data_IF_597173344159
#
_entry.id   IF_597173344159
#
_cell.length_a   1.000
_cell.length_b   1.000
_cell.length_c   1.000
_cell.angle_alpha   90.00
_cell.angle_beta   90.00
_cell.angle_gamma   90.00
#
_symmetry.space_group_name_H-M   'P 1'
#
loop_
_entity.id
_entity.type
_entity.pdbx_description
1 polymer ?
#
# COMPACT_ATOMS: atom_id res chain seq x y z
N UNK A 1 5.57 -4.40 15.84
CA UNK A 1 4.68 -5.71 15.29
C UNK A 1 4.36 -6.04 14.24
N UNK A 2 4.60 -7.36 13.89
CA UNK A 2 4.49 -7.51 12.38
C UNK A 2 2.87 -7.78 11.63
N UNK A 3 2.46 -7.04 11.17
CA UNK A 3 1.03 -6.94 10.87
C UNK A 3 0.99 -7.79 9.50
N UNK A 4 1.18 -7.90 8.46
CA UNK A 4 1.04 -8.95 7.31
C UNK A 4 2.26 -8.60 5.96
N UNK A 5 2.30 -9.33 5.26
CA UNK A 5 2.49 -9.18 3.88
C UNK A 5 1.71 -8.66 2.93
N UNK A 6 2.49 -7.54 2.22
CA UNK A 6 1.88 -7.30 1.22
C UNK A 6 2.42 -7.44 -0.32
N UNK A 7 1.41 -7.55 -1.44
CA UNK A 7 2.14 -7.38 -2.94
C UNK A 7 1.27 -5.57 -3.53
N UNK A 8 1.74 -4.93 -4.13
CA UNK A 8 1.34 -3.90 -4.98
C UNK A 8 1.94 -4.03 -6.33
N UNK A 9 1.12 -4.06 -7.11
CA UNK A 9 1.11 -4.56 -8.91
C UNK A 9 0.36 -3.55 -9.53
N UNK A 10 1.44 -3.51 -10.89
CA UNK A 10 0.57 -2.74 -12.05
C UNK A 10 1.15 -3.37 -13.36
N UNK A 11 0.60 -4.87 -13.74
CA UNK A 11 1.36 -5.43 -14.38
C UNK A 11 0.71 -6.92 -14.97
N UNK A 12 0.63 -7.19 -16.20
CA UNK A 12 0.18 -8.03 -16.93
C UNK A 12 0.07 -9.79 -16.37
N UNK A 13 -1.19 -10.41 -16.04
CA UNK A 13 -1.44 -11.26 -14.76
C UNK A 13 -0.90 -12.53 -16.03
N UNK A 14 -0.80 -12.56 -17.26
CA UNK A 14 -0.35 -13.41 -18.02
C UNK A 14 0.95 -13.16 -18.62
N UNK A 15 1.93 -13.81 -19.21
CA UNK A 15 3.17 -13.40 -20.05
C UNK A 15 2.70 -13.10 -21.13
N UNK A 16 3.74 -12.40 -21.95
CA UNK A 16 3.35 -11.02 -23.10
C UNK A 16 2.70 -12.90 -23.95
N UNK A 17 1.32 -12.26 -24.44
CA UNK A 17 0.33 -12.86 -25.09
C UNK A 17 1.00 -13.75 -26.22
N UNK A 18 1.05 -15.37 -25.75
CA UNK A 18 1.19 -16.18 -27.22
C UNK A 18 -0.01 -16.02 -28.06
N UNK A 19 0.01 -16.37 -28.91
CA UNK A 19 -1.49 -16.11 -30.27
C UNK A 19 -1.90 -16.62 -29.48
N UNK A 20 -3.41 -16.51 -29.97
CA UNK A 20 -4.49 -16.49 -28.87
C UNK A 20 -5.15 -16.96 -27.76
N UNK A 21 -4.67 -15.97 -26.82
CA UNK A 21 -4.63 -15.98 -25.62
C UNK A 21 -5.04 -14.50 -25.47
N UNK A 22 -5.77 -13.77 -26.13
CA UNK A 22 -5.60 -12.25 -25.66
C UNK A 22 -6.89 -11.86 -24.98
N UNK A 23 -7.92 -12.93 -24.97
CA UNK A 23 -9.40 -12.95 -24.35
C UNK A 23 -8.86 -12.88 -22.67
N UNK A 24 -8.16 -13.84 -22.23
CA UNK A 24 -7.38 -14.48 -20.92
C UNK A 24 -6.23 -13.21 -20.18
N UNK A 25 -5.29 -12.68 -21.22
CA UNK A 25 -4.34 -11.57 -20.85
C UNK A 25 -5.34 -10.46 -20.38
N UNK A 26 -5.15 -10.10 -19.02
CA UNK A 26 -5.45 -8.85 -17.98
C UNK A 26 -4.16 -8.40 -17.78
N UNK A 27 -3.84 -6.77 -17.12
CA UNK A 27 -3.60 -6.11 -16.38
C UNK A 27 -4.51 -6.28 -15.17
N UNK A 28 -3.54 -6.50 -14.07
CA UNK A 28 -4.03 -5.96 -13.15
C UNK A 28 -3.73 -4.63 -12.43
N UNK A 29 -4.27 -3.65 -11.64
CA UNK A 29 -3.80 -2.95 -10.59
C UNK A 29 -4.11 -3.26 -9.54
N UNK A 30 -3.32 -3.54 -8.87
CA UNK A 30 -3.52 -3.39 -7.42
C UNK A 30 -3.08 -3.13 -5.99
N UNK A 31 -3.80 -2.84 -5.19
CA UNK A 31 -2.99 -1.79 -3.76
C UNK A 31 -3.21 -2.44 -2.58
N UNK A 32 -2.17 -1.89 -1.52
CA UNK A 32 -2.45 -2.34 -0.76
C UNK A 32 -3.25 -1.96 0.18
N UNK A 33 -4.13 -2.47 1.33
CA UNK A 33 -4.86 -1.42 2.33
C UNK A 33 -5.07 -1.83 3.60
N UNK A 34 -4.67 -1.23 4.19
CA UNK A 34 -5.04 -0.74 5.66
C UNK A 34 -5.67 -0.48 6.75
N UNK A 35 -6.69 -1.27 7.03
CA UNK A 35 -8.23 -0.39 8.14
C UNK A 35 -7.12 -0.57 9.58
N UNK A 36 -7.29 0.58 10.29
CA UNK A 36 -7.00 0.41 11.66
C UNK A 36 -7.99 1.40 12.28
N UNK A 37 -8.33 0.54 13.42
CA UNK A 37 -9.60 1.11 14.79
C UNK A 37 -8.77 1.42 15.90
N UNK A 38 -8.60 2.85 16.12
CA UNK A 38 -8.32 3.13 17.30
C UNK A 38 -9.53 2.50 18.73
N UNK A 39 -9.26 1.67 19.47
CA UNK A 39 -10.51 1.14 20.34
C UNK A 39 -9.97 1.26 21.80
N UNK A 40 -8.95 2.54 22.00
CA UNK A 40 -9.18 3.58 23.20
C UNK A 40 -9.57 4.62 22.93
N UNK A 41 -9.87 5.47 24.79
CA UNK A 41 -10.55 6.21 24.90
C UNK A 41 -9.64 7.84 24.90
N UNK A 42 -8.38 7.53 24.00
CA UNK A 42 -6.86 8.30 23.60
C UNK A 42 -7.14 8.32 22.24
N UNK A 43 -6.60 9.53 21.95
CA UNK A 43 -5.56 9.28 20.53
C UNK A 43 -4.49 8.81 20.50
N UNK A 44 -4.78 7.73 19.96
CA UNK A 44 -3.27 7.02 19.34
C UNK A 44 -2.37 7.07 18.01
N UNK A 45 -0.82 7.53 18.16
CA UNK A 45 -0.04 8.10 17.05
C UNK A 45 0.89 6.44 16.74
N UNK A 46 0.45 6.10 15.62
CA UNK A 46 0.63 4.84 15.01
C UNK A 46 2.26 5.06 14.29
N UNK A 47 3.10 4.46 13.65
CA UNK A 47 3.85 4.62 13.20
C UNK A 47 4.47 3.03 12.32
N UNK A 48 3.47 3.20 11.27
CA UNK A 48 4.07 1.85 9.64
C UNK A 48 5.10 2.02 9.65
N UNK A 49 6.07 1.16 9.38
CA UNK A 49 7.02 0.41 8.71
C UNK A 49 7.12 -0.28 7.54
N UNK A 50 7.14 -0.19 6.26
CA UNK A 50 6.85 -0.74 5.03
C UNK A 50 8.40 -0.97 4.65
N UNK A 51 8.53 -2.53 4.52
CA UNK A 51 9.84 -3.00 3.99
C UNK A 51 9.79 -3.67 2.82
N UNK A 52 10.26 -3.21 1.80
CA UNK A 52 10.47 -3.70 0.44
C UNK A 52 11.57 -4.19 0.02
N UNK A 53 11.33 -5.21 -1.01
CA UNK A 53 13.05 -5.37 -1.79
C UNK A 53 13.03 -5.11 -3.06
N UNK A 54 13.62 -3.86 -3.65
CA UNK A 54 13.35 -3.06 -4.64
C UNK A 54 14.73 -3.97 -5.68
N UNK A 55 14.48 -4.15 -6.82
CA UNK A 55 15.84 -4.36 -8.24
C UNK A 55 17.00 -4.54 -7.38
N UNK A 56 17.63 -5.23 -7.49
CA UNK A 56 19.35 -5.23 -7.65
C UNK A 56 19.79 -3.80 -8.46
N UNK A 57 19.37 -3.67 -9.13
CA UNK A 57 19.64 -2.45 -10.13
C UNK A 57 18.88 -1.53 -10.30
N UNK A 58 18.36 -0.04 -9.46
CA UNK A 58 17.90 0.77 -9.60
C UNK A 58 17.72 1.75 -11.13
N UNK A 59 18.40 1.27 -11.60
CA UNK A 59 18.78 2.28 -13.01
C UNK A 59 18.22 1.34 -14.04
N UNK A 60 17.90 0.39 -13.49
CA UNK A 60 16.95 -0.53 -14.78
C UNK A 60 15.63 -0.28 -14.30
N UNK A 61 15.24 0.31 -15.49
CA UNK A 61 13.74 0.81 -15.42
C UNK A 61 13.07 -0.63 -16.03
N UNK A 62 13.52 -1.48 -16.63
CA UNK A 62 12.64 -2.56 -16.54
C UNK A 62 12.58 -3.41 -15.69
N UNK A 63 12.32 -3.34 -14.58
CA UNK A 63 11.76 -3.91 -13.08
C UNK A 63 11.61 -2.61 -12.40
N UNK A 64 10.22 -2.18 -11.70
CA UNK A 64 9.93 -1.24 -10.74
C UNK A 64 9.31 -2.24 -9.49
N UNK A 65 8.71 -1.18 -8.83
CA UNK A 65 9.89 -0.10 -8.30
C UNK A 65 10.93 0.33 -7.94
N UNK A 66 12.25 1.41 -8.21
CA UNK A 66 12.99 1.41 -7.87
C UNK A 66 13.74 2.45 -6.41
N UNK A 67 12.12 2.64 -6.02
CA UNK A 67 12.44 3.90 -4.75
C UNK A 67 10.57 3.84 -4.29
N UNK A 68 10.90 4.15 -3.08
CA UNK A 68 9.63 4.60 -2.23
C UNK A 68 8.95 5.58 -2.94
N UNK A 69 9.62 6.54 -4.09
CA UNK A 69 8.51 7.45 -4.63
C UNK A 69 8.14 7.10 -5.53
N UNK A 70 7.97 5.82 -6.01
CA UNK A 70 7.06 5.19 -6.75
C UNK A 70 6.14 4.53 -6.58
N UNK A 71 5.53 5.25 -5.39
CA UNK A 71 4.20 4.60 -4.58
C UNK A 71 3.54 6.06 -4.15
N UNK A 72 1.87 5.92 -4.18
CA UNK A 72 1.01 6.68 -3.44
C UNK A 72 0.77 6.12 -2.46
N UNK A 73 0.79 7.28 -1.58
CA UNK A 73 0.29 6.98 0.14
C UNK A 73 -1.02 7.97 0.35
N UNK A 74 -2.01 6.96 1.14
CA UNK A 74 -3.21 8.17 1.43
C UNK A 74 -3.40 7.71 3.12
N UNK A 75 -3.45 8.43 3.84
CA UNK A 75 -4.44 8.19 4.83
C UNK A 75 -5.28 8.86 4.85
N UNK A 76 -6.68 8.48 4.70
CA UNK A 76 -8.29 8.50 5.04
C UNK A 76 -8.36 8.73 6.65
N UNK A 77 -9.02 9.34 7.43
CA UNK A 77 -9.75 9.32 8.90
C UNK A 77 -10.73 9.65 8.93
N UNK A 78 -11.08 10.27 7.90
CA UNK A 78 -12.13 11.90 7.94
C UNK A 78 -13.06 11.33 7.31
N UNK A 79 -13.24 10.00 6.37
CA UNK A 79 -13.86 10.07 5.28
C UNK A 79 -13.15 10.94 3.52
N UNK A 80 -12.01 11.68 4.01
CA UNK A 80 -11.05 11.62 3.04
C UNK A 80 -9.95 11.23 2.39
N UNK A 81 -9.86 10.69 1.25
CA UNK A 81 -8.54 10.13 1.17
C UNK A 81 -7.42 11.06 1.11
N UNK A 82 -6.28 11.17 2.28
CA UNK A 82 -5.46 12.27 2.28
C UNK A 82 -3.87 11.85 1.74
N UNK A 83 -4.00 12.04 0.27
CA UNK A 83 -2.90 11.69 -0.25
C UNK A 83 -1.86 12.14 -0.17
N UNK A 84 -0.47 12.46 -0.03
CA UNK A 84 0.64 12.61 0.07
C UNK A 84 1.05 14.13 -0.86
N UNK A 85 1.40 15.44 -0.19
CA UNK A 85 1.29 16.51 -1.36
C UNK A 85 0.34 17.61 -0.46
N UNK A 86 -0.80 17.45 -0.43
CA UNK A 86 -1.75 18.13 -0.04
C UNK A 86 -1.96 18.21 1.78
N UNK A 87 -1.18 16.99 2.30
CA UNK A 87 -1.18 17.04 4.10
C UNK A 87 0.06 16.97 4.57
N UNK A 88 0.48 17.40 5.40
CA UNK A 88 1.96 17.26 6.18
C UNK A 88 1.90 15.84 6.98
N UNK A 89 0.79 15.67 7.85
CA UNK A 89 0.53 14.35 8.30
C UNK A 89 0.01 13.19 7.66
N UNK A 90 1.23 12.41 7.44
CA UNK A 90 1.16 11.08 7.05
C UNK A 90 2.03 10.70 5.42
N UNK A 91 2.94 11.53 5.38
CA UNK A 91 3.60 10.90 4.08
C UNK A 91 4.59 10.08 4.33
N UNK A 92 4.82 8.96 3.67
CA UNK A 92 6.04 7.78 3.50
C UNK A 92 6.90 8.55 3.19
N UNK A 93 7.83 8.05 4.37
CA UNK A 93 9.52 9.02 4.69
C UNK A 93 10.37 7.84 4.45
N UNK A 94 11.14 7.36 3.41
CA UNK A 94 11.94 6.45 3.45
C UNK A 94 13.12 6.67 4.60
N UNK A 95 13.19 5.81 5.17
CA UNK A 95 14.63 5.30 6.50
C UNK A 95 15.82 5.57 5.56
N UNK A 96 16.83 5.80 6.87
CA UNK A 96 18.21 5.78 6.02
C UNK A 96 18.98 4.47 6.85
N UNK A 97 18.84 3.60 5.64
CA UNK A 97 19.22 2.57 6.17
C UNK A 97 20.18 2.10 4.43
N UNK A 98 21.27 1.41 4.90
CA UNK A 98 22.22 0.63 4.01
C UNK A 98 21.28 0.28 2.48
N UNK A 99 20.26 -0.46 2.92
CA UNK A 99 19.74 -1.14 1.88
C UNK A 99 18.41 -0.20 1.14
N UNK A 100 18.43 0.87 1.96
CA UNK A 100 16.96 2.30 1.63
C UNK A 100 16.16 1.15 0.98
N UNK A 101 15.40 0.26 1.97
CA UNK A 101 14.36 -0.73 1.77
C UNK A 101 13.44 -0.45 2.83
N UNK A 102 13.50 0.76 3.53
CA UNK A 102 12.39 0.75 4.78
C UNK A 102 12.04 1.83 4.33
N UNK A 103 10.59 2.07 4.58
CA UNK A 103 10.13 3.84 4.74
C UNK A 103 8.95 3.79 6.15
N UNK A 104 8.76 4.72 6.96
CA UNK A 104 7.95 5.05 7.77
C UNK A 104 6.88 5.96 7.29
N UNK A 105 5.64 5.91 7.50
CA UNK A 105 4.53 6.70 7.75
C UNK A 105 3.80 6.66 9.01
N UNK A 106 3.33 7.83 9.35
CA UNK A 106 3.47 8.27 11.02
C UNK A 106 2.12 9.16 11.03
N UNK A 107 1.45 8.65 11.76
CA UNK A 107 0.03 9.65 12.02
C UNK A 107 -1.16 9.22 13.22
N UNK A 108 -1.68 10.41 13.23
CA UNK A 108 -2.51 9.78 14.92
C UNK A 108 -4.05 10.00 14.57
N UNK A 109 -4.56 8.75 14.81
CA UNK A 109 -5.76 7.97 14.74
C UNK A 109 -6.68 8.56 15.87
N UNK A 110 -7.75 9.60 15.93
CA UNK A 110 -8.66 10.12 17.45
C UNK A 110 -8.85 8.82 18.04
N UNK A 111 -9.31 8.74 19.08
CA UNK A 111 -9.98 8.02 20.44
C UNK A 111 -11.35 7.29 19.76
N UNK A 112 -11.41 5.88 19.30
CA UNK A 112 -12.58 5.67 18.63
C UNK A 112 -12.70 5.91 17.16
N UNK A 113 -11.72 6.35 16.41
CA UNK A 113 -11.79 6.39 15.28
C UNK A 113 -11.44 5.40 14.32
N UNK A 114 -11.66 5.14 13.26
CA UNK A 114 -10.71 4.51 12.01
C UNK A 114 -10.16 5.29 10.76
N UNK A 115 -9.29 4.51 10.33
CA UNK A 115 -8.12 4.99 8.89
C UNK A 115 -8.05 4.40 8.47
N UNK A 116 -8.41 4.06 7.46
CA UNK A 116 -7.81 3.34 5.81
C UNK A 116 -6.56 3.99 5.76
N UNK A 117 -5.78 3.67 5.52
CA UNK A 117 -3.90 3.66 4.82
C UNK A 117 -4.33 2.83 3.32
N UNK A 118 -3.83 3.61 2.40
CA UNK A 118 -3.69 3.15 0.87
C UNK A 118 -1.91 3.04 0.53
N UNK A 119 -1.98 2.05 -0.29
CA UNK A 119 -0.18 2.23 -0.58
C UNK A 119 -0.64 1.80 -2.29
N UNK A 120 -0.34 2.29 -3.18
CA UNK A 120 -0.31 1.90 -4.71
C UNK A 120 0.64 2.61 -5.66
N UNK A 121 0.45 2.32 -7.16
CA UNK A 121 1.98 2.28 -7.81
C UNK A 121 1.50 4.21 -7.96
N UNK A 122 2.24 5.28 -8.45
CA UNK A 122 2.03 6.61 -8.31
C UNK A 122 2.01 6.62 -9.72
N UNK A 123 1.23 6.07 -10.41
CA UNK A 123 0.89 6.34 -11.64
C UNK A 123 0.00 7.88 -12.40
N UNK A 124 -0.21 8.70 -10.99
CA UNK A 124 -0.44 9.93 -11.18
C UNK A 124 0.51 11.27 -11.03
N UNK A 125 1.73 10.98 -10.42
CA UNK A 125 2.82 11.32 -11.08
C UNK A 125 3.99 11.29 -12.12
N UNK A 126 3.87 9.55 -11.95
CA UNK A 126 4.25 8.77 -13.39
C UNK A 126 3.69 8.17 -13.93
N UNK A 127 2.99 8.88 -15.25
CA UNK A 127 1.95 8.08 -16.09
C UNK A 127 2.59 7.33 -17.13
N UNK A 128 4.11 6.97 -17.03
CA UNK A 128 4.53 6.20 -18.00
C UNK A 128 4.56 4.70 -17.37
N UNK A 129 4.05 4.42 -15.62
CA UNK A 129 3.99 3.33 -15.23
C UNK A 129 2.81 2.61 -16.10
N UNK A 130 1.53 3.04 -16.39
CA UNK A 130 0.54 2.81 -17.23
C UNK A 130 0.75 2.12 -18.48
N UNK A 131 1.59 2.69 -19.24
CA UNK A 131 2.22 2.02 -20.42
C UNK A 131 3.37 0.78 -20.59
N UNK A 132 3.81 0.73 -19.35
CA UNK A 132 5.22 -0.01 -18.94
C UNK A 132 4.76 -1.40 -18.19
N UNK A 133 3.32 -0.69 -17.52
CA UNK A 133 2.90 -2.33 -16.71
C UNK A 133 4.27 -3.02 -16.06
N UNK A 134 5.00 -2.69 -15.62
CA UNK A 134 6.19 -3.45 -14.98
C UNK A 134 6.47 -3.53 -13.58
N UNK A 135 5.39 -2.46 -12.84
CA UNK A 135 5.41 -2.77 -11.06
C UNK A 135 5.00 -3.66 -10.65
N UNK A 136 5.77 -4.16 -9.99
CA UNK A 136 5.89 -5.15 -8.53
C UNK A 136 6.58 -4.95 -7.22
N UNK A 137 5.74 -4.77 -6.62
CA UNK A 137 6.09 -4.36 -4.74
C UNK A 137 5.62 -5.52 -3.88
N UNK A 138 6.85 -6.95 -3.45
CA UNK A 138 6.38 -7.30 -2.71
C UNK A 138 7.28 -6.93 -1.19
N UNK A 139 6.39 -6.80 0.09
CA UNK A 139 7.24 -6.68 0.79
C UNK A 139 5.99 -7.08 2.37
N UNK A 140 6.83 -6.38 3.68
CA UNK A 140 5.87 -6.78 4.86
C UNK A 140 5.88 -5.32 5.49
N UNK A 141 4.70 -5.06 6.27
CA UNK A 141 4.56 -4.15 7.36
C UNK A 141 4.76 -4.42 8.90
N UNK A 142 5.48 -3.22 9.18
CA UNK A 142 5.35 -3.57 10.72
C UNK A 142 4.39 -2.18 11.02
N UNK A 143 3.85 -2.38 12.71
CA UNK A 143 3.50 -1.11 13.24
C UNK A 143 4.17 -1.17 14.70
N UNK A 144 4.42 0.14 15.26
CA UNK A 144 4.42 0.47 16.41
C UNK A 144 4.04 1.67 16.86
N UNK A 145 3.63 1.48 18.48
CA UNK A 145 3.27 2.74 19.05
C UNK A 145 4.40 4.06 18.96
N UNK A 146 3.89 5.41 18.56
CA UNK A 146 4.73 6.17 18.79
C UNK A 146 5.08 6.66 19.84
N UNK A 147 6.20 7.13 20.17
CA UNK A 147 6.62 7.81 21.57
C UNK A 147 5.75 9.16 21.83
N UNK A 148 4.60 10.02 20.97
CA UNK A 148 4.06 10.73 20.75
C UNK A 148 2.82 10.80 21.32
N UNK A 149 2.33 9.55 21.39
CA UNK A 149 0.65 8.83 21.60
C UNK A 149 0.77 8.96 23.30
N UNK A 150 -0.40 9.23 23.50
CA UNK A 150 -0.69 10.18 24.89
C UNK A 150 -0.31 8.60 25.42
N UNK A 151 0.06 7.63 25.46
CA UNK A 151 0.00 6.24 26.40
C UNK A 151 1.36 5.52 26.28
N UNK A 152 2.00 4.78 27.07
CA UNK A 152 2.65 3.87 26.63
C UNK A 152 2.46 2.48 25.84
N UNK A 153 0.92 2.49 26.23
CA UNK A 153 0.22 1.26 25.53
C UNK A 153 -0.70 1.10 24.48
N UNK A 154 -1.27 0.74 24.08
CA UNK A 154 -2.29 1.03 23.18
C UNK A 154 -3.18 -0.40 22.36
N UNK A 155 -4.30 -0.55 22.18
CA UNK A 155 -4.88 -1.74 21.57
C UNK A 155 -5.66 -1.22 20.16
N UNK A 156 -5.09 -1.92 19.25
CA UNK A 156 -5.36 -1.83 17.80
C UNK A 156 -6.25 -2.86 16.86
N UNK A 157 -7.23 -2.59 16.00
CA UNK A 157 -7.72 -3.53 15.34
C UNK A 157 -7.31 -3.15 14.04
N UNK A 158 -6.95 -4.07 13.82
CA UNK A 158 -5.97 -3.87 12.25
C UNK A 158 -6.66 -5.12 11.15
N UNK A 159 -6.66 -4.76 9.72
CA UNK A 159 -7.73 -5.49 8.81
C UNK A 159 -7.09 -5.08 7.96
N UNK A 160 -5.53 -5.78 7.20
CA UNK A 160 -5.35 -5.93 5.94
C UNK A 160 -5.81 -6.52 4.98
N UNK A 161 -6.07 -5.83 3.66
CA UNK A 161 -6.64 -6.47 2.23
C UNK A 161 -5.70 -5.91 1.36
N UNK A 162 -6.04 -6.83 -0.09
CA UNK A 162 -5.53 -6.57 -0.80
C UNK A 162 -6.94 -6.39 -1.77
N UNK A 163 -7.04 -4.78 -2.60
CA UNK A 163 -7.92 -4.57 -3.69
C UNK A 163 -7.24 -4.61 -4.99
N UNK A 164 -7.57 -4.95 -5.75
CA UNK A 164 -7.36 -5.16 -7.68
C UNK A 164 -8.55 -4.93 -8.16
N UNK A 165 -8.00 -3.97 -9.54
CA UNK A 165 -8.65 -4.16 -10.79
C UNK A 165 -7.81 -5.09 -12.17
N UNK A 166 -9.05 -5.77 -12.36
CA UNK A 166 -8.21 -6.41 -13.99
C UNK A 166 -8.65 -5.61 -15.03
N UNK A 167 -7.69 -5.04 -16.15
CA UNK A 167 -8.17 -4.29 -17.40
C UNK A 167 -7.81 -4.96 -18.36
N UNK A 168 -8.46 -5.46 -19.62
CA UNK A 168 -8.47 -5.83 -20.43
C UNK A 168 -7.27 -5.46 -21.59
N UNK A 169 -7.46 -3.53 -21.72
CA UNK A 169 -6.86 -2.63 -22.14
C UNK A 169 -6.79 -1.33 -21.35
N UNK A 170 -5.78 -1.14 -20.71
CA UNK A 170 -5.44 0.24 -19.79
C UNK A 170 -5.64 1.45 -20.53
N UNK A 171 -5.65 1.27 -22.03
CA UNK A 171 -5.89 2.74 -22.91
C UNK A 171 -7.38 2.35 -23.79
N UNK A 172 -8.00 1.75 -23.32
CA UNK A 172 -9.77 1.42 -23.98
C UNK A 172 -10.19 2.85 -23.79
N UNK A 173 -11.46 3.10 -24.87
CA UNK A 173 -11.75 4.59 -24.80
C UNK A 173 -13.18 3.74 -24.37
N UNK A 174 -13.89 2.59 -24.05
CA UNK A 174 -14.93 1.87 -23.88
C UNK A 174 -15.13 1.33 -22.70
N UNK A 175 -15.92 1.08 -21.76
CA UNK A 175 -16.17 0.03 -21.03
C UNK A 175 -16.23 -1.53 -21.71
N UNK A 176 -15.96 -1.73 -22.66
CA UNK A 176 -16.12 -3.29 -23.18
C UNK A 176 -14.83 -3.38 -23.35
N UNK A 177 -14.10 -2.12 -24.07
CA UNK A 177 -12.70 -2.38 -24.43
C UNK A 177 -11.74 -2.57 -23.18
N UNK A 178 -11.94 -1.14 -22.06
CA UNK A 178 -11.57 -1.28 -20.73
C UNK A 178 -11.52 -2.69 -20.14
N UNK A 179 -12.62 -3.83 -20.15
CA UNK A 179 -12.97 -4.99 -19.59
C UNK A 179 -12.95 -4.68 -18.33
N UNK A 180 -13.53 -3.99 -17.20
CA UNK A 180 -13.12 -3.64 -15.92
C UNK A 180 -13.89 -4.84 -15.00
N UNK A 181 -13.05 -6.14 -14.26
CA UNK A 181 -13.10 -7.02 -13.08
C UNK A 181 -12.55 -6.25 -11.88
N UNK A 182 -13.18 -6.38 -10.83
CA UNK A 182 -12.63 -6.44 -9.71
C UNK A 182 -12.64 -7.70 -8.73
N UNK A 183 -11.12 -6.96 -7.61
CA UNK A 183 -11.50 -8.13 -6.40
C UNK A 183 -10.71 -7.67 -4.97
N UNK A 184 -11.08 -8.04 -3.96
CA UNK A 184 -11.14 -7.99 -2.35
C UNK A 184 -10.70 -9.24 -2.07
N UNK A 185 -9.79 -8.89 -1.05
CA UNK A 185 -9.68 -10.08 -0.62
C UNK A 185 -8.69 -9.77 0.90
N UNK A 186 -9.15 -10.35 2.20
CA UNK A 186 -7.97 -9.79 3.25
C UNK A 186 -6.77 -10.64 3.40
N UNK A 187 -5.83 -10.07 4.04
CA UNK A 187 -4.70 -10.57 4.37
C UNK A 187 -4.48 -11.51 5.68
N UNK A 188 -3.80 -12.51 5.93
CA UNK A 188 -3.36 -13.04 6.74
C UNK A 188 -2.58 -12.04 8.05
N UNK A 189 -3.38 -12.04 8.97
CA UNK A 189 -2.91 -10.84 10.67
C UNK A 189 -2.33 -11.77 11.21
N UNK A 190 -0.94 -11.66 12.05
CA UNK A 190 -0.30 -12.49 12.85
C UNK A 190 -1.17 -12.76 14.03
N UNK A 191 -1.81 -11.94 14.72
CA UNK A 191 -3.06 -12.08 15.57
C UNK A 191 -4.32 -11.99 15.48
N UNK A 192 -4.92 -12.47 14.54
CA UNK A 192 -6.47 -12.53 14.67
C UNK A 192 -6.57 -10.94 14.50
N UNK A 193 -5.99 -9.70 14.22
CA UNK A 193 -6.32 -8.28 13.64
C UNK A 193 -6.60 -7.94 15.15
N UNK A 194 -6.20 -8.34 16.58
CA UNK A 194 -6.27 -7.33 17.67
C UNK A 194 -5.10 -7.26 17.65
N UNK A 195 -4.17 -6.25 17.83
CA UNK A 195 -2.57 -5.68 18.47
C UNK A 195 -2.65 -4.54 19.94
N UNK A 196 -2.05 -5.76 20.56
CA UNK A 196 -1.69 -4.90 22.11
C UNK A 196 -0.33 -4.36 21.52
N UNK A 197 0.23 -2.93 21.34
CA UNK A 197 1.07 -2.05 21.27
C UNK A 197 1.74 -1.69 22.61
N UNK A 198 3.07 -2.09 22.51
CA UNK A 198 3.81 -0.82 24.29
C UNK A 198 5.07 0.35 22.98
N UNK A 199 5.40 1.38 23.74
CA UNK A 199 6.81 1.79 23.61
C UNK A 199 8.14 1.20 24.36
N UNK A 200 7.74 -0.44 25.21
CA UNK A 200 8.81 -0.78 25.45
C UNK A 200 9.77 -1.43 24.34
#
# INVERSE_FOLDING_TARGET
MLVSTFEVLLKPQFPSNPPGFKNISRTVIQGYFLTIANVNFFPVTVSLVFTIKFPSDPTDLTERPTSFKDFINAVDISGQNLFSGSFSQATLVPEIVPQNNKARLTFTLPENGTGLLILQPDFIKQPELLTEANFEARGYVEIFLSSLSGSDTATLLVTPEQRGTFFKDLKGKTLADIGLDQIVYPLPVSNGGVFKISNS
#
